data_IF_225527176030
#
_entry.id   IF_225527176030
#
_cell.length_a   1.000
_cell.length_b   1.000
_cell.length_c   1.000
_cell.angle_alpha   90.00
_cell.angle_beta   90.00
_cell.angle_gamma   90.00
#
_symmetry.space_group_name_H-M   'P 1'
#
loop_
_entity.id
_entity.type
_entity.pdbx_description
1 polymer ?
#
# COMPACT_ATOMS: atom_id res chain seq x y z
N UNK A 1 7.68 -9.08 14.87
CA UNK A 1 6.54 -8.63 13.47
C UNK A 1 5.21 -8.61 13.79
N UNK A 2 4.67 -8.07 13.39
CA UNK A 2 3.21 -8.12 13.50
C UNK A 2 2.56 -8.35 11.95
N UNK A 3 2.09 -9.65 11.78
CA UNK A 3 1.41 -9.75 10.58
C UNK A 3 0.04 -9.41 10.57
N UNK A 4 -0.40 -8.15 9.60
CA UNK A 4 -1.97 -8.58 9.25
C UNK A 4 -2.34 -8.88 8.09
N UNK A 5 -3.41 -9.76 7.63
CA UNK A 5 -3.85 -9.75 6.67
C UNK A 5 -5.46 -9.01 6.77
N UNK A 6 -5.77 -7.94 6.32
CA UNK A 6 -6.81 -7.14 6.50
C UNK A 6 -8.11 -7.94 6.14
N UNK A 7 -8.42 -8.69 5.04
CA UNK A 7 -9.48 -9.15 4.87
C UNK A 7 -10.61 -8.80 3.91
N UNK A 8 -10.04 -7.14 3.84
CA UNK A 8 -10.72 -6.42 3.07
C UNK A 8 -10.14 -5.96 1.89
N UNK A 9 -11.28 -6.21 1.01
CA UNK A 9 -10.75 -5.50 -0.50
C UNK A 9 -11.73 -3.98 -0.86
N UNK A 10 -12.01 -2.85 0.06
CA UNK A 10 -11.62 -1.69 0.13
C UNK A 10 -10.75 -0.68 0.48
N UNK A 11 -10.05 -0.17 -0.44
CA UNK A 11 -8.87 0.46 -0.44
C UNK A 11 -8.76 1.86 0.45
N UNK A 12 -9.76 2.22 0.70
CA UNK A 12 -10.39 3.49 1.68
C UNK A 12 -10.22 2.89 3.66
N UNK A 13 -10.14 1.37 4.05
CA UNK A 13 -10.21 1.16 4.53
C UNK A 13 -9.19 0.48 5.24
N UNK A 14 -8.25 0.02 3.87
CA UNK A 14 -7.03 -0.47 3.75
C UNK A 14 -5.84 0.57 3.86
N UNK A 15 -6.23 1.99 3.51
CA UNK A 15 -5.75 3.11 3.74
C UNK A 15 -5.51 3.29 5.13
N UNK A 16 -6.77 3.43 5.23
CA UNK A 16 -7.05 3.89 7.29
C UNK A 16 -6.42 2.87 8.00
N UNK A 17 -6.06 1.27 7.78
CA UNK A 17 -5.42 1.13 8.69
C UNK A 17 -3.69 1.47 8.24
N UNK A 18 -3.07 1.70 7.73
CA UNK A 18 -1.92 2.20 7.40
C UNK A 18 -2.03 3.58 8.08
N UNK A 19 -2.86 4.27 7.89
CA UNK A 19 -2.84 5.49 8.71
C UNK A 19 -2.74 5.57 10.33
N UNK A 20 -3.96 4.84 10.29
CA UNK A 20 -3.55 4.14 12.04
C UNK A 20 -2.42 3.64 12.56
N UNK A 21 -1.80 2.94 12.24
CA UNK A 21 -0.91 1.85 12.29
C UNK A 21 0.51 3.13 12.32
N UNK A 22 0.83 4.53 11.33
CA UNK A 22 1.25 5.22 10.85
C UNK A 22 1.28 6.50 12.05
N UNK A 23 0.27 6.64 12.30
CA UNK A 23 -0.51 7.96 13.25
C UNK A 23 -0.66 8.01 14.64
N UNK A 24 -1.33 6.53 14.51
CA UNK A 24 -1.96 6.75 15.93
C UNK A 24 -1.86 5.62 16.56
N UNK A 25 -1.83 4.49 16.62
CA UNK A 25 -1.46 3.52 17.19
C UNK A 25 0.62 3.26 16.96
N UNK A 26 0.93 3.62 17.27
CA UNK A 26 2.39 3.55 16.98
C UNK A 26 3.38 2.37 17.89
N UNK A 27 3.60 1.19 17.32
CA UNK A 27 3.62 -0.16 17.60
C UNK A 27 5.55 -0.17 17.85
N UNK A 28 5.77 -0.96 18.61
CA UNK A 28 7.33 -0.77 18.60
C UNK A 28 7.70 -1.81 17.59
N UNK A 29 7.31 -2.83 17.22
CA UNK A 29 7.02 -3.75 16.09
C UNK A 29 6.81 -3.30 14.99
N UNK A 30 7.18 -4.10 13.75
CA UNK A 30 7.25 -3.49 12.69
C UNK A 30 5.98 -4.22 12.08
N UNK A 31 4.89 -3.56 11.55
CA UNK A 31 3.76 -4.17 11.14
C UNK A 31 3.81 -4.13 9.53
N UNK A 32 3.70 -5.66 9.40
CA UNK A 32 3.26 -5.81 7.83
C UNK A 32 1.66 -6.41 7.84
N UNK A 33 1.07 -5.22 6.96
CA UNK A 33 -0.01 -5.39 6.25
C UNK A 33 -0.21 -5.78 5.14
N UNK A 34 -0.87 -6.98 4.97
CA UNK A 34 -1.34 -7.26 3.54
C UNK A 34 -2.55 -7.73 2.95
N UNK A 35 -2.79 -7.04 1.40
CA UNK A 35 -4.42 -7.14 1.10
C UNK A 35 -4.56 -6.74 -0.22
N UNK A 36 -5.25 -6.76 -0.86
CA UNK A 36 -5.63 -6.46 -2.07
C UNK A 36 -6.72 -5.77 -2.28
N UNK A 37 -7.29 -5.08 -3.09
CA UNK A 37 -8.50 -3.84 -3.47
C UNK A 37 -9.28 -3.99 -4.75
N UNK A 38 -10.68 -4.09 -4.81
CA UNK A 38 -11.25 -3.79 -6.13
C UNK A 38 -10.64 -3.01 -6.95
N UNK A 39 -10.84 -2.63 -8.39
CA UNK A 39 -9.90 -1.35 -9.13
C UNK A 39 -9.90 -0.15 -8.43
N UNK A 40 -8.65 0.34 -8.62
CA UNK A 40 -8.43 1.75 -7.47
C UNK A 40 -7.59 2.08 -8.50
N UNK A 41 -7.38 3.41 -9.26
CA UNK A 41 -6.36 4.30 -9.25
C UNK A 41 -5.51 4.69 -8.08
N UNK A 42 -4.15 4.53 -7.42
CA UNK A 42 -3.67 5.14 -6.31
C UNK A 42 -2.45 5.98 -7.06
N UNK A 43 -2.87 7.17 -6.54
CA UNK A 43 -1.86 8.66 -6.68
C UNK A 43 -1.01 8.91 -5.97
N UNK A 44 0.06 9.05 -5.87
CA UNK A 44 1.20 9.22 -5.03
C UNK A 44 0.90 10.89 -4.60
N UNK A 45 1.34 10.91 -3.29
CA UNK A 45 1.12 12.23 -2.02
C UNK A 45 1.42 13.28 -2.74
N UNK A 46 1.88 13.56 -3.68
CA UNK A 46 2.28 15.17 -4.20
C UNK A 46 1.53 15.27 -5.58
N UNK A 47 1.31 14.05 -6.50
CA UNK A 47 0.77 14.44 -7.35
C UNK A 47 -0.50 15.11 -7.70
N UNK A 48 -0.83 15.89 -8.70
CA UNK A 48 -2.12 16.31 -9.26
C UNK A 48 -2.97 15.55 -9.55
N UNK A 49 -4.20 15.47 -8.97
CA UNK A 49 -5.17 13.97 -9.51
C UNK A 49 -5.62 13.82 -10.68
N UNK A 50 -5.93 15.93 -10.93
CA UNK A 50 -7.05 15.78 -12.61
C UNK A 50 -5.80 15.92 -13.43
N UNK A 51 -4.88 15.91 -13.07
CA UNK A 51 -3.77 16.13 -14.21
C UNK A 51 -3.42 14.38 -14.62
N UNK A 52 -3.56 13.77 -13.55
CA UNK A 52 -2.84 12.27 -14.10
C UNK A 52 -4.08 11.16 -14.29
N UNK A 53 -5.43 11.90 -13.72
CA UNK A 53 -6.24 10.63 -13.97
C UNK A 53 -7.63 11.09 -15.00
N UNK A 54 -8.06 10.43 -15.63
CA UNK A 54 -9.61 10.96 -16.50
C UNK A 54 -10.53 10.25 -15.39
N UNK A 55 -11.07 11.33 -14.23
CA UNK A 55 -12.13 10.96 -13.05
C UNK A 55 -13.05 10.22 -13.59
N UNK A 56 -13.91 11.47 -14.85
CA UNK A 56 -15.23 10.93 -15.37
C UNK A 56 -15.03 9.35 -16.06
N UNK A 57 -14.11 9.05 -16.56
CA UNK A 57 -14.04 7.53 -17.14
C UNK A 57 -13.67 6.74 -15.82
N UNK A 58 -13.00 6.92 -14.88
CA UNK A 58 -12.94 6.21 -13.99
C UNK A 58 -13.86 6.02 -13.22
N UNK A 59 -14.86 7.02 -12.96
CA UNK A 59 -16.32 6.93 -11.89
C UNK A 59 -16.89 5.99 -13.03
N UNK A 60 -17.25 6.12 -14.31
CA UNK A 60 -18.14 5.23 -15.17
C UNK A 60 -17.43 4.15 -15.33
N UNK A 61 -16.68 3.71 -14.85
CA UNK A 61 -15.92 2.11 -14.61
C UNK A 61 -15.59 1.75 -13.33
N UNK A 62 -16.44 2.24 -12.48
CA UNK A 62 -16.24 2.01 -10.81
C UNK A 62 -14.38 1.83 -10.50
N UNK A 63 -14.13 2.98 -11.00
CA UNK A 63 -12.66 2.66 -10.80
C UNK A 63 -12.65 3.73 -9.20
N UNK A 64 -12.53 3.07 -8.23
CA UNK A 64 -11.69 3.81 -7.26
C UNK A 64 -10.83 5.06 -7.26
N UNK A 65 -10.46 5.90 -6.56
CA UNK A 65 -9.52 7.15 -6.50
C UNK A 65 -9.38 6.79 -5.42
N UNK A 66 -7.91 6.75 -5.38
CA UNK A 66 -7.26 6.84 -3.90
C UNK A 66 -5.50 7.51 -3.36
N UNK A 67 -5.37 8.37 -2.55
CA UNK A 67 -4.24 8.63 -2.51
C UNK A 67 -3.57 7.93 -1.21
N UNK A 68 -2.11 8.01 -1.96
CA UNK A 68 -0.82 7.38 -0.78
C UNK A 68 -0.60 8.37 0.08
N UNK A 69 -0.06 7.42 1.24
CA UNK A 69 0.95 8.86 1.77
C UNK A 69 2.24 9.00 1.65
N UNK A 70 2.71 7.79 0.69
CA UNK A 70 4.09 7.46 0.15
C UNK A 70 4.03 8.55 -1.54
N UNK A 71 5.32 9.16 -2.07
CA UNK A 71 5.68 9.38 -2.75
C UNK A 71 5.11 8.45 -4.58
N UNK A 72 5.99 9.18 -4.99
CA UNK A 72 5.67 8.22 -6.70
C UNK A 72 4.52 8.81 -7.21
N UNK A 73 4.95 7.74 -8.77
CA UNK A 73 3.99 7.84 -9.62
C UNK A 73 2.37 7.04 -9.31
N UNK A 74 1.57 7.42 -10.48
CA UNK A 74 -0.09 6.81 -10.20
C UNK A 74 0.49 5.34 -10.44
N UNK A 75 -0.50 4.61 -9.88
CA UNK A 75 -0.33 2.61 -10.02
C UNK A 75 -2.07 2.50 -10.63
N UNK A 76 -1.95 1.80 -11.22
CA UNK A 76 -3.32 1.28 -11.29
C UNK A 76 -3.57 -0.54 -10.58
N UNK A 77 -4.07 -0.62 -9.74
CA UNK A 77 -4.45 -1.91 -8.95
C UNK A 77 -5.58 -2.44 -8.47
N UNK A 78 -5.97 -4.01 -9.12
CA UNK A 78 -7.14 -4.78 -9.02
C UNK A 78 -6.80 -6.23 -7.75
N UNK A 79 -7.98 -7.20 -8.14
CA UNK A 79 -8.20 -7.85 -6.78
C UNK A 79 -6.95 -9.38 -7.68
N UNK A 80 -6.42 -8.46 -8.94
CA UNK A 80 -5.39 -9.35 -9.28
C UNK A 80 -3.62 -8.76 -8.53
N UNK A 81 -4.08 -8.41 -8.34
CA UNK A 81 -2.56 -7.67 -7.41
C UNK A 81 -2.43 -7.34 -5.92
N UNK A 82 -1.43 -8.08 -5.38
CA UNK A 82 -1.49 -8.28 -3.63
C UNK A 82 -0.47 -6.88 -3.40
N UNK A 83 -0.90 -5.94 -2.24
CA UNK A 83 -0.21 -5.01 -1.86
C UNK A 83 0.03 -5.29 -0.44
N UNK A 84 1.44 -5.15 -0.28
CA UNK A 84 1.86 -5.39 0.98
C UNK A 84 2.54 -3.71 1.53
N UNK A 85 2.53 -3.40 2.51
CA UNK A 85 3.21 -2.68 3.69
C UNK A 85 3.72 -3.00 4.97
N UNK A 86 5.09 -2.40 4.67
CA UNK A 86 5.78 -2.27 6.14
C UNK A 86 5.56 -1.09 6.88
N UNK A 87 5.77 -0.97 8.34
CA UNK A 87 5.19 -0.13 8.69
C UNK A 87 6.24 -0.12 10.20
N UNK A 88 7.32 0.91 10.32
CA UNK A 88 8.00 0.58 11.03
C UNK A 88 8.23 1.62 12.00
N UNK A 89 8.28 2.24 13.32
CA UNK A 89 8.97 3.42 13.67
C UNK A 89 10.04 2.92 14.30
N UNK A 90 11.17 4.20 13.54
CA UNK A 90 12.59 4.02 14.08
C UNK A 90 12.54 5.70 14.11
N UNK A 91 13.63 5.45 15.39
CA UNK A 91 14.58 7.09 15.33
C UNK A 91 15.40 7.02 14.19
N UNK A 92 15.49 8.37 13.97
CA UNK A 92 15.76 8.75 12.57
C UNK A 92 17.32 7.65 11.78
N UNK A 93 16.95 7.27 10.72
CA UNK A 93 17.92 6.32 10.17
C UNK A 93 18.00 6.27 8.45
N UNK A 94 18.78 5.62 7.73
CA UNK A 94 18.32 5.56 6.19
C UNK A 94 17.06 4.22 6.13
N UNK A 95 15.96 4.14 5.44
CA UNK A 95 15.22 3.09 5.38
C UNK A 95 16.21 2.12 4.29
N UNK A 96 16.48 1.06 4.91
CA UNK A 96 17.01 0.09 4.35
C UNK A 96 15.86 -0.61 3.27
N UNK A 97 15.46 -0.39 2.17
CA UNK A 97 14.37 -1.47 1.69
C UNK A 97 14.85 -2.72 1.25
N UNK A 98 15.97 -3.06 1.08
CA UNK A 98 16.50 -4.46 0.40
C UNK A 98 16.20 -4.91 2.38
N UNK A 99 15.90 -4.62 2.66
CA UNK A 99 15.87 -5.30 4.26
C UNK A 99 14.61 -5.87 4.61
N UNK A 100 13.86 -5.26 3.96
CA UNK A 100 12.09 -5.36 4.30
C UNK A 100 11.83 -6.45 3.04
N UNK A 101 12.77 -5.51 1.25
CA UNK A 101 11.94 -6.83 0.49
C UNK A 101 12.88 -8.37 -0.08
N UNK A 102 13.29 -8.26 1.12
CA UNK A 102 14.91 -9.49 1.07
C UNK A 102 13.63 -10.62 1.41
N UNK A 103 13.08 -10.65 2.44
CA UNK A 103 12.09 -11.66 2.44
C UNK A 103 10.85 -12.25 1.92
N UNK A 104 10.83 -11.09 1.53
CA UNK A 104 9.02 -11.21 0.16
C UNK A 104 9.79 -12.16 -0.94
N UNK A 105 11.09 -11.87 -1.82
CA UNK A 105 11.66 -12.58 -2.75
C UNK A 105 12.18 -13.29 -2.55
N UNK A 106 12.82 -13.91 -1.22
CA UNK A 106 13.19 -15.35 -0.95
C UNK A 106 11.89 -16.32 -0.82
N UNK A 107 10.69 -15.82 -0.16
CA UNK A 107 9.42 -16.39 -0.04
C UNK A 107 9.05 -16.87 -1.35
N UNK A 108 9.26 -15.83 -2.89
CA UNK A 108 8.96 -16.07 -3.82
C UNK A 108 9.35 -17.32 -4.85
N UNK A 109 10.80 -17.04 -4.23
CA UNK A 109 11.69 -18.10 -4.60
C UNK A 109 11.32 -19.40 -4.49
N UNK A 110 11.28 -19.39 -3.19
CA UNK A 110 10.91 -20.90 -2.69
C UNK A 110 9.32 -21.29 -3.05
N UNK A 111 8.94 -20.82 -3.18
CA UNK A 111 7.29 -21.39 -3.85
C UNK A 111 7.42 -21.06 -4.97
N UNK A 112 7.77 -20.86 -6.07
CA UNK A 112 8.10 -20.64 -7.43
C UNK A 112 9.16 -20.68 -8.50
N UNK A 113 10.50 -20.79 -7.37
CA UNK A 113 11.86 -20.74 -8.43
C UNK A 113 12.32 -19.39 -8.54
#
# INVERSE_FOLDING_TARGET
MIYIETGSADVYYNFGLEYYFTLEKRLPETVFLFWRTTPTLMVGKYQNVLEEINKPYADEHGIHLARRMSGGGTIYTDMGGWQFTFIQHKEAGEIEFGQYIAPVIDALRERWG
#
